data_IF_529125319711
#
_entry.id   IF_529125319711
#
_cell.length_a   1.000
_cell.length_b   1.000
_cell.length_c   1.000
_cell.angle_alpha   90.00
_cell.angle_beta   90.00
_cell.angle_gamma   90.00
#
_symmetry.space_group_name_H-M   'P 1'
#
loop_
_entity.id
_entity.type
_entity.pdbx_description
1 polymer ?
#
# COMPACT_ATOMS: atom_id res chain seq x y z
N UNK A 1 8.46 8.23 21.60
CA UNK A 1 8.35 7.09 21.38
C UNK A 1 9.45 5.67 21.53
N UNK A 2 10.62 6.03 20.99
CA UNK A 2 11.83 5.36 20.74
C UNK A 2 12.01 4.55 22.27
N UNK A 3 12.07 5.68 23.34
CA UNK A 3 12.45 4.67 25.34
C UNK A 3 11.06 3.87 25.21
N UNK A 4 9.86 3.62 24.59
CA UNK A 4 8.75 3.04 24.63
C UNK A 4 8.97 1.61 23.65
N UNK A 5 9.36 1.93 22.52
CA UNK A 5 9.81 0.72 21.81
C UNK A 5 11.12 -0.31 22.69
N UNK A 6 12.33 0.37 22.91
CA UNK A 6 13.45 -0.40 23.77
C UNK A 6 12.28 -1.27 25.08
N UNK A 7 11.74 -0.59 25.49
CA UNK A 7 11.56 -0.80 26.85
C UNK A 7 10.55 -2.38 26.08
N UNK A 8 9.29 -2.47 25.21
CA UNK A 8 8.49 -3.04 24.99
C UNK A 8 9.61 -4.43 24.52
N UNK A 9 10.22 -4.00 23.23
CA UNK A 9 10.93 -4.76 22.80
C UNK A 9 11.71 -5.98 24.13
N UNK A 10 11.85 -5.24 24.72
CA UNK A 10 12.70 -6.39 26.12
C UNK A 10 11.69 -6.88 26.96
N UNK A 11 10.53 -6.22 26.98
CA UNK A 11 9.63 -6.61 28.39
C UNK A 11 8.55 -7.21 27.30
N UNK A 12 8.03 -7.30 26.33
CA UNK A 12 6.56 -7.87 25.42
C UNK A 12 7.27 -8.52 24.33
N UNK A 13 6.96 -10.10 24.33
CA UNK A 13 8.03 -10.92 23.38
C UNK A 13 6.91 -11.07 22.65
N UNK A 14 6.75 -9.62 21.51
CA UNK A 14 5.19 -10.26 20.26
C UNK A 14 5.71 -11.25 18.91
N UNK A 15 4.41 -11.94 19.13
CA UNK A 15 4.86 -13.14 18.16
C UNK A 15 4.24 -13.03 16.97
N UNK A 16 4.79 -12.60 16.02
CA UNK A 16 4.41 -11.84 14.54
C UNK A 16 4.17 -13.50 13.72
N UNK A 17 3.00 -13.73 13.43
CA UNK A 17 2.32 -14.48 13.25
C UNK A 17 0.96 -14.34 11.71
N UNK A 18 1.78 -14.49 10.27
CA UNK A 18 1.17 -13.90 9.23
C UNK A 18 -0.51 -14.58 9.18
N UNK A 19 -0.35 -16.06 9.41
CA UNK A 19 -1.79 -17.22 9.30
C UNK A 19 -2.65 -16.54 10.81
N UNK A 20 -2.13 -15.42 11.57
CA UNK A 20 -3.28 -14.95 12.09
C UNK A 20 -4.13 -14.47 11.50
N UNK A 21 -5.46 -15.39 11.13
CA UNK A 21 -7.06 -14.92 11.08
C UNK A 21 -8.29 -14.84 11.79
N UNK A 22 -7.76 -14.19 13.28
CA UNK A 22 -8.78 -14.16 14.20
C UNK A 22 -9.54 -13.03 13.17
N UNK A 23 -10.65 -12.28 14.16
CA UNK A 23 -11.40 -10.97 13.96
C UNK A 23 -10.41 -10.19 15.48
N UNK A 24 -10.56 -9.29 14.94
CA UNK A 24 -10.22 -7.76 15.65
C UNK A 24 -9.95 -7.82 17.17
N UNK A 25 -9.71 -8.46 18.24
CA UNK A 25 -9.60 -9.04 19.92
C UNK A 25 -9.34 -8.03 20.50
N UNK A 26 -9.24 -6.56 20.11
CA UNK A 26 -8.68 -5.15 20.91
C UNK A 26 -7.19 -5.45 21.58
N UNK A 27 -7.66 -4.37 22.41
CA UNK A 27 -6.23 -3.79 23.08
C UNK A 27 -5.87 -4.70 24.42
N UNK A 28 -6.95 -5.07 25.11
CA UNK A 28 -6.82 -5.86 26.23
C UNK A 28 -6.42 -7.14 26.24
N UNK A 29 -6.73 -8.04 24.58
CA UNK A 29 -6.75 -9.31 24.45
C UNK A 29 -4.94 -9.47 23.90
N UNK A 30 -4.82 -8.01 23.14
CA UNK A 30 -3.47 -7.90 22.72
C UNK A 30 -2.31 -7.66 24.26
N UNK A 31 -2.96 -6.98 25.03
CA UNK A 31 -2.14 -7.08 25.56
C UNK A 31 -1.37 -7.85 26.58
N UNK A 32 -2.65 -8.68 26.63
CA UNK A 32 -2.51 -10.35 27.31
C UNK A 32 -1.86 -11.72 26.77
N UNK A 33 -2.04 -11.47 25.30
CA UNK A 33 -1.86 -12.44 24.08
C UNK A 33 -0.97 -12.01 23.09
N UNK A 34 0.29 -11.29 23.34
CA UNK A 34 1.58 -10.81 22.66
C UNK A 34 1.57 -11.59 21.21
N UNK A 35 0.39 -11.38 20.44
CA UNK A 35 0.02 -12.34 19.35
C UNK A 35 -0.54 -11.75 18.35
N UNK A 36 -0.04 -11.44 16.72
CA UNK A 36 -1.00 -11.50 15.67
C UNK A 36 -0.01 -11.16 14.66
N UNK A 37 -0.78 -10.85 13.85
CA UNK A 37 0.09 -9.78 12.32
C UNK A 37 0.42 -8.49 12.13
N UNK A 38 0.49 -7.71 11.41
CA UNK A 38 0.88 -6.42 11.26
C UNK A 38 -0.24 -5.26 11.81
N UNK A 39 -1.39 -5.85 11.17
CA UNK A 39 -2.78 -5.25 12.16
C UNK A 39 -2.52 -4.90 12.79
N UNK A 40 -2.66 -6.41 14.21
CA UNK A 40 -2.43 -6.58 15.78
C UNK A 40 -1.50 -5.59 16.25
N UNK A 41 -0.35 -5.99 15.55
CA UNK A 41 0.84 -5.15 15.88
C UNK A 41 0.72 -3.25 16.14
N UNK A 42 0.30 -2.90 14.55
CA UNK A 42 -0.81 -1.36 14.42
C UNK A 42 -1.42 -0.91 16.04
N UNK A 43 -2.15 -2.06 16.20
CA UNK A 43 -3.66 -1.63 17.52
C UNK A 43 -2.68 -1.12 18.44
N UNK A 44 -2.18 -2.68 18.83
CA UNK A 44 -1.63 -2.43 19.97
C UNK A 44 -0.48 -1.31 20.20
N UNK A 45 0.13 -0.70 19.45
CA UNK A 45 0.89 0.23 19.46
C UNK A 45 -0.41 2.04 19.15
N UNK A 46 -1.14 1.78 18.67
CA UNK A 46 -2.14 2.58 18.72
C UNK A 46 -2.65 2.93 19.97
N UNK A 47 -2.91 1.31 20.84
CA UNK A 47 -3.85 1.72 21.84
C UNK A 47 -2.76 2.32 23.21
N UNK A 48 -1.40 1.87 23.19
CA UNK A 48 -0.31 1.94 24.21
C UNK A 48 -0.33 3.78 24.02
N UNK A 49 -0.01 3.99 22.55
CA UNK A 49 0.26 5.91 22.14
C UNK A 49 -0.78 6.73 22.89
N UNK A 50 -2.15 6.11 22.27
CA UNK A 50 -2.86 7.23 22.63
C UNK A 50 -3.32 6.96 24.14
N UNK A 51 -2.94 6.13 24.84
CA UNK A 51 -3.09 5.93 26.74
C UNK A 51 -1.83 6.94 26.84
N UNK A 52 -0.94 7.33 26.38
CA UNK A 52 0.41 8.38 27.13
C UNK A 52 -0.28 9.39 26.64
N UNK A 53 -1.35 9.71 25.67
CA UNK A 53 -1.87 10.74 24.56
C UNK A 53 -0.83 11.62 23.99
N UNK A 54 -0.32 10.70 23.13
CA UNK A 54 0.55 10.83 21.79
C UNK A 54 -0.74 10.36 20.77
N UNK A 55 -0.96 11.42 19.93
CA UNK A 55 -2.06 11.52 19.08
C UNK A 55 -1.12 11.06 17.40
N UNK A 56 -1.84 9.12 17.34
CA UNK A 56 -1.27 7.99 16.34
C UNK A 56 -2.85 7.53 15.67
N UNK A 57 -2.21 7.05 14.31
CA UNK A 57 -2.97 6.91 13.41
C UNK A 57 -2.37 5.51 12.60
N UNK A 58 -3.29 4.86 11.56
CA UNK A 58 -2.69 3.56 11.05
C UNK A 58 -2.75 3.88 9.53
N UNK A 59 -1.81 3.50 9.34
CA UNK A 59 -1.53 3.94 7.40
C UNK A 59 -1.19 2.42 7.34
N UNK A 60 -1.69 1.91 6.22
CA UNK A 60 -1.47 0.74 5.02
C UNK A 60 -1.34 1.15 3.71
N UNK A 61 -0.78 0.15 2.66
CA UNK A 61 -0.85 -0.51 1.62
C UNK A 61 -2.14 -1.49 1.78
N UNK A 62 -2.96 -1.45 0.07
CA UNK A 62 -4.03 -2.48 0.20
C UNK A 62 -3.14 -3.39 -0.54
N UNK A 63 -2.60 -3.53 -1.80
CA UNK A 63 -2.00 -3.94 -2.57
C UNK A 63 -0.55 -3.86 -2.87
N UNK A 64 0.03 -4.40 -3.08
CA UNK A 64 1.55 -4.34 -3.52
C UNK A 64 2.09 -5.33 -4.48
N UNK A 65 3.03 -4.53 -5.48
CA UNK A 65 3.84 -5.70 -6.39
C UNK A 65 4.80 -7.12 -5.91
N UNK A 66 4.98 -6.08 -4.44
CA UNK A 66 6.17 -7.26 -3.95
C UNK A 66 5.34 -7.85 -3.09
N UNK A 67 4.31 -8.28 -2.51
CA UNK A 67 4.22 -8.45 -0.93
C UNK A 67 2.56 -8.97 -1.57
N UNK A 68 2.70 -10.58 -0.75
CA UNK A 68 0.88 -11.08 -1.08
C UNK A 68 -0.14 -10.08 -0.71
N UNK A 69 0.14 -9.33 0.30
CA UNK A 69 -0.98 -9.15 1.18
C UNK A 69 -0.92 -7.86 1.67
N UNK A 70 -1.80 -6.63 2.19
CA UNK A 70 -1.58 -5.78 2.31
C UNK A 70 -0.85 -5.23 3.94
N UNK A 71 0.09 -4.24 4.01
CA UNK A 71 0.42 -3.76 5.58
C UNK A 71 -0.31 -3.04 5.75
N UNK A 72 0.03 -2.88 6.96
CA UNK A 72 -0.46 -1.73 8.27
C UNK A 72 0.91 -1.54 9.54
N UNK A 73 0.92 0.13 9.21
CA UNK A 73 1.72 0.07 10.46
C UNK A 73 1.51 1.71 11.29
N UNK A 74 1.54 1.43 12.08
CA UNK A 74 1.22 2.75 13.28
C UNK A 74 2.19 3.96 12.82
N UNK A 75 1.73 5.57 13.02
CA UNK A 75 1.92 6.41 12.68
C UNK A 75 2.01 7.66 13.65
N UNK A 76 2.60 8.13 14.46
CA UNK A 76 2.58 9.10 15.56
C UNK A 76 2.61 10.48 14.98
N UNK A 77 1.66 11.54 15.57
CA UNK A 77 2.05 12.68 15.22
C UNK A 77 3.14 13.46 16.10
N UNK A 78 4.25 14.08 15.69
CA UNK A 78 5.18 14.68 16.18
C UNK A 78 4.80 16.18 16.86
N UNK A 79 5.95 17.14 17.32
CA UNK A 79 5.91 18.26 17.54
C UNK A 79 5.80 18.91 16.61
N UNK A 80 6.22 18.95 15.65
CA UNK A 80 6.52 19.51 14.12
C UNK A 80 4.91 19.71 13.75
N UNK A 81 4.18 18.30 13.92
CA UNK A 81 2.94 18.32 13.47
C UNK A 81 2.94 17.19 12.01
N UNK A 82 3.79 16.63 11.54
CA UNK A 82 4.39 15.11 10.93
C UNK A 82 3.92 14.13 11.40
N UNK A 83 3.57 13.22 10.60
CA UNK A 83 3.40 11.87 10.98
C UNK A 83 4.58 11.05 10.82
N UNK A 84 5.39 10.71 11.98
CA UNK A 84 6.17 9.77 11.78
C UNK A 84 5.92 8.39 11.69
N UNK A 85 6.39 7.23 10.71
CA UNK A 85 6.20 6.04 10.84
C UNK A 85 6.98 5.23 12.14
N UNK A 86 6.49 4.45 12.87
CA UNK A 86 6.71 3.43 13.97
C UNK A 86 5.97 1.90 13.76
N UNK A 87 6.64 0.93 13.80
CA UNK A 87 6.44 0.08 14.63
C UNK A 87 6.70 -0.71 15.63
N UNK A 88 6.47 -1.99 16.15
CA UNK A 88 6.38 -2.40 17.76
C UNK A 88 7.95 -3.21 17.55
N UNK A 89 8.02 -4.16 16.83
CA UNK A 89 9.36 -4.83 16.38
C UNK A 89 10.58 -4.21 15.49
N UNK A 90 10.34 -2.92 15.39
CA UNK A 90 12.01 -2.16 14.69
C UNK A 90 12.39 -1.62 15.87
N UNK A 91 13.42 -1.43 15.46
CA UNK A 91 14.00 0.00 16.67
C UNK A 91 14.20 1.08 16.15
N UNK A 92 14.13 2.03 16.92
CA UNK A 92 14.23 3.68 15.95
C UNK A 92 12.64 3.56 15.61
N UNK A 93 12.88 5.30 15.56
CA UNK A 93 11.27 5.77 14.68
C UNK A 93 12.08 6.56 13.64
N UNK A 94 11.89 6.32 12.52
CA UNK A 94 12.49 6.91 11.34
C UNK A 94 11.48 7.70 10.30
N UNK A 95 11.83 8.97 10.12
CA UNK A 95 11.33 9.81 9.10
C UNK A 95 11.07 9.45 8.01
N UNK A 96 12.31 8.64 7.47
CA UNK A 96 12.22 7.58 6.12
C UNK A 96 11.87 6.83 6.21
N UNK A 97 10.41 6.14 6.23
CA UNK A 97 10.19 4.83 6.38
C UNK A 97 10.63 4.54 5.12
N UNK A 98 11.18 3.40 4.93
CA UNK A 98 11.10 2.40 3.70
C UNK A 98 11.39 0.86 4.14
N UNK A 99 10.08 -0.17 4.19
CA UNK A 99 10.00 -1.21 4.22
C UNK A 99 10.49 -2.15 2.88
N UNK A 100 11.41 -0.78 1.82
CA UNK A 100 11.84 -1.42 0.55
C UNK A 100 10.51 -2.72 -0.18
N UNK A 101 9.20 -2.55 0.06
CA UNK A 101 8.15 -3.46 -0.63
C UNK A 101 7.53 -1.73 -1.48
N UNK A 102 7.26 -2.01 -2.20
CA UNK A 102 6.50 -1.26 -3.55
C UNK A 102 5.04 -1.00 -3.16
N UNK A 103 4.61 -0.07 -2.87
CA UNK A 103 3.48 0.94 -2.18
C UNK A 103 2.03 0.88 -3.02
N UNK A 104 2.55 1.43 -4.66
CA UNK A 104 1.84 2.01 -5.09
C UNK A 104 1.15 3.33 -4.64
N UNK A 105 0.45 3.21 -3.50
CA UNK A 105 0.08 4.05 -2.79
C UNK A 105 -0.68 4.13 -1.38
N UNK A 106 -0.31 4.68 -0.39
CA UNK A 106 -0.61 4.64 0.56
C UNK A 106 -1.91 5.56 1.28
N UNK A 107 -2.43 5.30 2.51
CA UNK A 107 -3.84 5.14 3.03
C UNK A 107 -3.54 5.29 4.54
N UNK A 108 -4.36 6.52 4.97
CA UNK A 108 -4.26 6.47 6.36
C UNK A 108 -5.58 6.09 6.89
N UNK A 109 -5.89 5.38 7.87
CA UNK A 109 -7.31 5.09 8.60
C UNK A 109 -7.95 6.04 9.72
N UNK A 110 -9.01 6.59 9.39
CA UNK A 110 -9.42 7.75 10.12
C UNK A 110 -10.96 7.23 10.91
N UNK A 111 -10.81 7.30 11.95
CA UNK A 111 -11.97 7.02 12.70
C UNK A 111 -13.14 8.00 12.19
N UNK A 112 -13.36 8.87 11.75
CA UNK A 112 -14.58 9.36 11.37
C UNK A 112 -14.52 9.43 9.35
N UNK A 113 -15.73 8.87 8.68
CA UNK A 113 -15.86 9.04 7.48
C UNK A 113 -15.10 10.41 6.85
N UNK A 114 -14.08 10.26 5.56
CA UNK A 114 -13.90 12.05 5.17
C UNK A 114 -14.94 11.85 3.84
N UNK A 115 -15.38 13.32 3.52
CA UNK A 115 -16.21 13.47 2.27
C UNK A 115 -15.34 13.72 0.94
N UNK A 116 -13.95 13.68 1.50
CA UNK A 116 -12.76 14.05 0.21
C UNK A 116 -11.58 13.03 0.85
N UNK A 117 -11.83 11.78 0.44
CA UNK A 117 -10.36 10.36 0.93
C UNK A 117 -9.70 10.51 0.27
N UNK A 118 -10.15 10.67 -0.94
CA UNK A 118 -9.18 10.44 -2.43
C UNK A 118 -9.18 9.04 -2.56
N UNK A 119 -9.52 7.92 -1.75
CA UNK A 119 -9.00 6.64 -1.41
C UNK A 119 -10.60 5.91 -2.78
N UNK A 120 -9.92 4.89 -2.74
CA UNK A 120 -10.43 3.72 -3.87
C UNK A 120 -11.30 3.23 -2.90
N UNK A 121 -10.93 2.74 -1.86
CA UNK A 121 -11.24 1.76 -0.37
C UNK A 121 -12.35 2.04 0.45
N UNK A 122 -12.96 3.52 0.64
CA UNK A 122 -14.16 3.93 0.86
C UNK A 122 -13.77 4.89 2.10
N UNK A 123 -14.78 5.70 2.59
CA UNK A 123 -14.54 7.34 3.04
C UNK A 123 -13.99 7.24 4.18
N UNK A 124 -13.32 6.31 5.22
CA UNK A 124 -12.72 5.90 6.10
C UNK A 124 -11.10 6.01 5.92
N UNK A 125 -10.65 5.72 4.36
CA UNK A 125 -9.22 5.56 4.28
C UNK A 125 -9.18 7.02 3.26
N UNK A 126 -7.78 7.95 3.76
CA UNK A 126 -7.75 8.95 3.39
C UNK A 126 -6.25 8.80 3.10
N UNK A 127 -6.08 9.01 0.87
CA UNK A 127 -4.62 8.96 0.24
C UNK A 127 -3.78 10.10 1.24
N UNK A 128 -2.63 9.24 1.60
CA UNK A 128 -1.46 9.81 2.48
C UNK A 128 -0.49 9.71 1.53
N UNK A 129 -0.44 9.40 0.35
CA UNK A 129 0.99 8.68 -0.32
C UNK A 129 1.96 9.86 -0.79
N UNK A 130 1.52 11.30 -0.63
CA UNK A 130 2.40 12.52 -0.32
C UNK A 130 3.24 12.64 1.29
N UNK A 131 3.09 12.20 1.56
CA UNK A 131 3.71 11.70 3.37
C UNK A 131 4.89 10.52 3.59
N UNK A 132 4.81 9.79 2.08
CA UNK A 132 5.99 8.90 1.97
C UNK A 132 6.58 9.30 0.62
N UNK A 133 5.94 9.96 -0.42
CA UNK A 133 6.35 9.96 -1.95
C UNK A 133 6.40 11.59 -1.92
N UNK A 134 7.14 12.03 -2.69
CA UNK A 134 7.04 13.54 -3.50
C UNK A 134 6.00 13.35 -4.14
N UNK A 135 4.81 14.78 -4.42
CA UNK A 135 3.71 15.07 -5.08
C UNK A 135 4.30 15.03 -6.25
N UNK A 136 3.59 14.13 -7.31
CA UNK A 136 3.18 14.03 -8.90
C UNK A 136 2.13 13.79 -9.22
N UNK A 137 2.21 14.01 -10.83
CA UNK A 137 1.09 13.42 -11.70
C UNK A 137 1.57 12.71 -12.94
N UNK A 138 1.09 11.65 -12.72
CA UNK A 138 1.50 10.77 -13.84
C UNK A 138 0.02 10.20 -15.15
N UNK A 139 0.92 10.85 -16.18
CA UNK A 139 0.02 11.03 -17.40
C UNK A 139 -0.19 10.22 -18.27
N UNK A 140 -1.24 9.33 -18.04
CA UNK A 140 -1.48 8.00 -19.49
C UNK A 140 -1.59 8.41 -20.32
N UNK A 141 -0.65 8.26 -21.21
CA UNK A 141 -0.68 8.50 -22.64
C UNK A 141 -1.75 7.97 -24.09
N UNK A 142 -1.59 6.83 -23.39
CA UNK A 142 -1.92 5.44 -24.18
C UNK A 142 -3.80 5.56 -24.32
N UNK A 143 -3.82 5.74 -22.72
CA UNK A 143 -5.62 5.90 -22.65
C UNK A 143 -6.43 6.73 -23.63
N UNK A 144 -7.25 6.09 -24.29
CA UNK A 144 -8.08 6.68 -24.62
C UNK A 144 -9.66 7.02 -24.08
N UNK A 145 -10.25 7.97 -23.99
CA UNK A 145 -11.44 8.07 -23.34
C UNK A 145 -12.44 7.58 -23.57
N UNK A 146 -13.31 6.73 -23.35
CA UNK A 146 -14.67 6.24 -23.52
C UNK A 146 -16.09 6.43 -22.94
N UNK A 147 -16.38 7.97 -23.95
CA UNK A 147 -17.76 8.33 -23.70
C UNK A 147 -17.56 9.20 -22.32
N UNK A 148 -18.59 9.38 -21.77
CA UNK A 148 -18.64 10.80 -20.87
C UNK A 148 -17.71 10.31 -19.11
N UNK A 149 -17.01 9.08 -18.77
CA UNK A 149 -16.64 8.81 -17.70
C UNK A 149 -15.27 9.53 -17.50
N UNK A 150 -15.73 9.71 -16.16
CA UNK A 150 -14.95 11.13 -15.18
C UNK A 150 -13.80 10.54 -15.12
N UNK A 151 -13.51 9.08 -14.29
CA UNK A 151 -12.54 8.60 -13.81
C UNK A 151 -12.17 6.67 -14.31
N UNK A 152 -11.14 6.59 -13.83
CA UNK A 152 -11.10 4.93 -14.02
C UNK A 152 -10.04 4.92 -12.77
N UNK A 153 -10.11 3.44 -13.03
CA UNK A 153 -8.57 2.85 -11.90
C UNK A 153 -7.34 2.36 -12.25
N UNK A 154 -6.36 2.15 -11.43
CA UNK A 154 -5.12 1.98 -11.78
C UNK A 154 -5.04 1.04 -10.76
N UNK A 155 -3.92 -0.41 -11.27
CA UNK A 155 -3.55 -1.28 -10.50
C UNK A 155 -2.18 -1.07 -10.46
N UNK A 156 -2.14 -2.46 -10.16
CA UNK A 156 -0.34 -3.20 -9.95
C UNK A 156 -0.86 -4.74 -10.11
N UNK A 157 0.52 -5.27 -10.66
CA UNK A 157 0.41 -6.81 -10.99
C UNK A 157 0.59 -7.39 -9.54
N UNK A 158 -0.26 -8.26 -8.78
CA UNK A 158 0.06 -8.83 -7.54
C UNK A 158 0.12 -10.06 -7.75
N UNK A 159 0.56 -10.91 -6.59
CA UNK A 159 -0.30 -13.07 -6.68
C UNK A 159 -1.70 -12.80 -6.71
N UNK A 160 -2.15 -11.94 -6.73
CA UNK A 160 -4.07 -12.07 -7.27
C UNK A 160 -4.11 -11.55 -8.51
N UNK A 161 -3.06 -11.59 -9.44
CA UNK A 161 -3.19 -10.76 -11.18
C UNK A 161 -3.28 -9.50 -10.37
N UNK A 162 -4.01 -8.79 -11.45
CA UNK A 162 -3.98 -7.07 -11.22
C UNK A 162 -5.19 -6.74 -10.46
N UNK A 163 -4.71 -5.51 -9.94
CA UNK A 163 -5.46 -5.24 -8.05
C UNK A 163 -5.56 -3.68 -8.64
N UNK A 164 -6.54 -3.04 -7.98
CA UNK A 164 -6.14 -1.49 -7.59
C UNK A 164 -5.74 -1.65 -6.82
N UNK A 165 -4.66 -0.17 -6.99
CA UNK A 165 -3.81 0.70 -5.78
C UNK A 165 -4.69 1.94 -5.62
N UNK A 166 -5.46 2.59 -6.84
CA UNK A 166 -6.15 4.04 -6.73
C UNK A 166 -6.37 3.47 -8.20
N UNK A 167 -6.99 5.49 -8.54
CA UNK A 167 -8.15 6.51 -9.53
C UNK A 167 -6.80 7.25 -9.98
N UNK A 168 -7.40 6.88 -11.60
CA UNK A 168 -7.22 7.91 -12.22
C UNK A 168 -8.14 9.03 -12.60
N UNK A 169 -8.18 10.52 -13.15
CA UNK A 169 -9.06 11.36 -13.63
C UNK A 169 -8.81 11.30 -14.71
N UNK A 170 -10.12 11.81 -15.60
CA UNK A 170 -9.79 12.44 -16.53
C UNK A 170 -9.81 14.41 -16.87
N UNK A 171 -8.33 14.49 -17.23
CA UNK A 171 -8.61 16.08 -16.87
C UNK A 171 -7.91 16.45 -18.69
N UNK A 172 -8.62 17.12 -19.39
CA UNK A 172 -8.20 17.92 -20.38
C UNK A 172 -7.93 16.81 -21.68
N UNK A 173 -9.34 15.34 -21.55
CA UNK A 173 -8.90 14.08 -22.23
C UNK A 173 -7.84 13.20 -21.98
N UNK A 174 -6.81 14.00 -21.09
CA UNK A 174 -5.67 13.05 -20.44
C UNK A 174 -6.18 12.01 -19.00
N UNK A 175 -5.81 11.43 -19.04
CA UNK A 175 -6.01 10.51 -17.51
C UNK A 175 -4.86 10.62 -17.29
N UNK A 176 -5.13 11.23 -15.92
CA UNK A 176 -4.20 11.77 -14.74
C UNK A 176 -4.34 10.94 -13.58
N UNK A 177 -3.07 10.71 -12.76
CA UNK A 177 -3.16 9.46 -11.19
C UNK A 177 -2.56 10.97 -10.93
N UNK A 178 -2.93 11.03 -9.43
CA UNK A 178 -2.52 12.21 -8.75
C UNK A 178 -1.57 11.17 -7.28
N UNK A 179 -0.34 11.64 -7.13
CA UNK A 179 0.00 11.18 -5.99
C UNK A 179 0.84 9.33 -5.88
N UNK A 180 0.77 9.07 -7.21
CA UNK A 180 1.43 7.57 -6.79
C UNK A 180 3.24 7.47 -7.21
N UNK A 181 2.99 6.15 -6.20
CA UNK A 181 4.40 5.94 -6.30
C UNK A 181 4.83 5.76 -7.13
N UNK A 182 6.43 6.20 -7.82
CA UNK A 182 6.94 5.79 -9.40
C UNK A 182 8.44 5.52 -8.80
N UNK A 183 9.33 5.38 -10.11
CA UNK A 183 10.77 4.72 -9.82
C UNK A 183 10.49 2.93 -10.10
N UNK A 184 9.87 2.83 -11.56
CA UNK A 184 10.32 1.32 -11.59
C UNK A 184 9.00 0.40 -11.66
N UNK A 185 7.93 1.19 -11.36
CA UNK A 185 6.65 0.26 -10.87
C UNK A 185 5.51 -0.12 -12.33
N UNK A 186 5.41 -1.18 -12.52
CA UNK A 186 4.04 -1.40 -13.69
C UNK A 186 2.71 -1.11 -13.21
N UNK A 187 2.74 0.17 -13.77
CA UNK A 187 1.22 -0.10 -13.28
C UNK A 187 -0.11 -0.29 -14.88
N UNK A 188 -1.08 -0.52 -14.75
CA UNK A 188 -2.18 -1.26 -15.41
C UNK A 188 -3.77 -0.36 -15.22
N UNK A 189 -3.99 0.21 -16.45
CA UNK A 189 -5.62 0.82 -16.20
C UNK A 189 -6.40 -0.06 -16.33
N UNK A 190 -7.33 0.09 -14.83
CA UNK A 190 -8.38 -1.34 -15.01
C UNK A 190 -9.48 -0.77 -15.10
N UNK A 191 -10.44 -1.58 -15.26
CA UNK A 191 -11.86 -1.36 -15.26
C UNK A 191 -12.97 -2.85 -14.70
N UNK A 192 -13.74 -2.32 -13.96
CA UNK A 192 -15.16 -3.65 -13.58
C UNK A 192 -15.50 -4.38 -14.70
N UNK A 193 -15.67 -5.78 -14.51
CA UNK A 193 -16.51 -6.39 -15.52
C UNK A 193 -16.61 -7.45 -14.86
N UNK A 194 -18.52 -7.32 -13.95
CA UNK A 194 -18.61 -8.26 -12.71
C UNK A 194 -18.43 -7.79 -11.59
N UNK A 195 -17.41 -8.96 -11.28
CA UNK A 195 -16.41 -8.62 -9.84
C UNK A 195 -15.27 -9.41 -10.14
N UNK A 196 -14.62 -8.79 -11.49
CA UNK A 196 -13.29 -8.93 -11.98
C UNK A 196 -12.57 -7.36 -12.10
N UNK A 197 -11.57 -7.75 -11.84
CA UNK A 197 -10.72 -6.12 -12.46
C UNK A 197 -10.06 -6.57 -13.84
N UNK A 198 -10.52 -6.36 -15.28
CA UNK A 198 -10.06 -6.33 -15.97
C UNK A 198 -8.93 -5.39 -17.02
N UNK A 199 -8.30 -5.48 -17.33
CA UNK A 199 -6.68 -4.58 -18.21
C UNK A 199 -8.38 -3.72 -19.33
N UNK A 200 -7.95 -2.05 -18.99
CA UNK A 200 -8.77 -1.36 -20.28
C UNK A 200 -7.91 -0.41 -21.10
N UNK A 201 -6.45 -0.53 -20.60
CA UNK A 201 -5.63 -0.16 -21.96
C UNK A 201 -4.16 -1.08 -21.77
N UNK A 202 -3.26 -0.34 -22.38
CA UNK A 202 -1.98 -0.96 -22.25
C UNK A 202 -0.78 -0.60 -20.65
N UNK A 203 -0.28 -1.65 -20.10
CA UNK A 203 0.41 -1.34 -18.79
C UNK A 203 1.68 -0.39 -19.06
N UNK A 204 1.70 0.43 -17.83
CA UNK A 204 2.74 1.30 -18.17
C UNK A 204 3.67 1.30 -17.20
N UNK A 205 5.02 1.78 -17.14
CA UNK A 205 5.97 1.90 -16.69
C UNK A 205 6.39 3.34 -16.10
N UNK A 206 6.84 3.26 -14.80
CA UNK A 206 6.94 5.13 -14.42
C UNK A 206 8.46 4.98 -14.18
N UNK A 207 9.06 5.95 -14.63
CA UNK A 207 10.66 6.70 -14.18
C UNK A 207 10.48 7.78 -12.84
N UNK A 208 11.62 7.52 -12.59
CA UNK A 208 11.66 8.18 -11.14
C UNK A 208 11.13 9.90 -11.24
N UNK A 209 10.89 9.97 -12.38
CA UNK A 209 10.43 11.44 -12.39
C UNK A 209 8.81 11.42 -12.35
N UNK A 210 8.24 10.24 -12.51
CA UNK A 210 6.98 10.13 -13.01
C UNK A 210 6.33 10.20 -14.31
N UNK A 211 7.32 9.82 -15.13
CA UNK A 211 6.62 9.90 -16.84
C UNK A 211 6.30 8.24 -17.41
N UNK A 212 5.46 8.37 -17.20
CA UNK A 212 4.29 6.94 -18.10
C UNK A 212 5.06 6.88 -19.70
N UNK A 213 5.68 5.61 -19.76
CA UNK A 213 5.22 4.41 -20.75
C UNK A 213 4.85 3.61 -21.02
N UNK A 214 4.42 3.91 -22.05
CA UNK A 214 3.39 2.79 -21.89
C UNK A 214 4.28 1.14 -23.01
N UNK A 215 3.30 0.15 -22.36
CA UNK A 215 4.18 -1.30 -22.75
C UNK A 215 3.22 -1.82 -23.95
N UNK A 216 3.69 -1.23 -25.13
CA UNK A 216 2.63 -2.00 -26.30
C UNK A 216 3.57 -2.82 -27.03
N UNK A 217 2.83 -3.91 -27.06
CA UNK A 217 3.24 -5.48 -27.41
C UNK A 217 3.80 -4.74 -28.59
N UNK A 218 5.33 -5.69 -29.22
CA UNK A 218 5.39 -5.93 -30.74
C UNK A 218 4.75 -7.06 -31.03
N UNK A 219 3.74 -6.85 -32.02
CA UNK A 219 2.91 -8.30 -32.50
C UNK A 219 3.33 -8.50 -34.23
N UNK A 220 4.98 -7.86 -34.46
CA UNK A 220 5.57 -8.40 -35.81
C UNK A 220 6.92 -9.22 -35.51
N UNK A 221 7.42 -8.77 -34.06
CA UNK A 221 8.86 -9.75 -33.63
C UNK A 221 7.95 -10.57 -32.55
N UNK A 222 8.82 -12.08 -32.51
CA UNK A 222 8.37 -12.26 -31.79
C UNK A 222 9.93 -13.06 -30.92
N UNK A 223 10.12 -13.04 -29.42
CA UNK A 223 11.92 -13.59 -28.52
C UNK A 223 11.09 -14.83 -28.03
N UNK A 224 12.11 -15.57 -27.90
CA UNK A 224 11.90 -17.06 -27.24
C UNK A 224 12.34 -16.46 -25.79
N UNK A 225 11.96 -16.46 -24.73
CA UNK A 225 12.67 -15.83 -23.63
C UNK A 225 12.38 -17.05 -22.47
N UNK A 226 13.75 -17.53 -22.18
CA UNK A 226 13.82 -18.76 -21.18
C UNK A 226 13.80 -17.89 -19.63
N UNK A 227 12.29 -17.99 -18.78
CA UNK A 227 12.10 -18.01 -17.34
C UNK A 227 13.22 -18.85 -16.48
N UNK A 228 13.78 -18.52 -16.08
CA UNK A 228 14.75 -19.29 -14.89
C UNK A 228 14.13 -18.72 -13.68
N UNK A 229 13.71 -19.02 -12.59
CA UNK A 229 13.31 -19.50 -11.37
C UNK A 229 14.68 -18.81 -10.45
N UNK A 230 14.80 -17.51 -10.01
CA UNK A 230 15.74 -17.43 -8.83
C UNK A 230 15.88 -18.17 -7.62
N UNK A 231 14.60 -18.09 -7.33
CA UNK A 231 14.42 -18.85 -5.69
C UNK A 231 13.98 -20.10 -5.72
N UNK A 232 14.33 -21.42 -5.10
CA UNK A 232 14.04 -22.26 -4.86
C UNK A 232 12.10 -22.62 -4.57
N UNK A 233 11.76 -23.47 -4.80
CA UNK A 233 10.40 -23.35 -4.31
C UNK A 233 10.29 -24.01 -2.71
N UNK A 234 10.35 -23.09 -1.32
CA UNK A 234 10.37 -23.92 -0.15
C UNK A 234 9.14 -25.07 -0.29
N UNK A 235 9.29 -25.79 0.72
CA UNK A 235 8.03 -26.65 1.34
C UNK A 235 6.77 -26.46 1.56
N UNK A 236 6.89 -25.15 1.81
CA UNK A 236 5.38 -24.22 2.04
C UNK A 236 4.48 -23.49 0.57
N UNK A 237 5.27 -23.55 -0.05
CA UNK A 237 4.72 -23.58 -1.64
C UNK A 237 4.30 -24.88 -2.42
N UNK A 238 5.03 -25.97 -1.71
CA UNK A 238 4.47 -27.35 -2.88
C UNK A 238 3.46 -27.92 -2.61
N UNK A 239 2.98 -27.76 -0.81
CA UNK A 239 2.03 -28.18 -0.10
C UNK A 239 0.60 -27.79 -0.78
N UNK A 240 0.06 -26.29 -1.10
CA UNK A 240 -0.54 -25.49 -1.93
C UNK A 240 -0.90 -26.33 -3.85
#
# INVERSE_FOLDING_TARGET
VDSLQHYLQRTYPFCYNNDFQYPHLGGEFLLQHAVGACREETDFMIYLLRTMGIPVASDRYIYSPDAFLGHSWSVFKDTTGSFIPTELLRTGVSREWNNRRRKGKVYREQTIPQKNSGSLFGSKLTDVTTDYYPTNQVVISSLQRKGKEKEGLVGVFSMNGWVPVGKYIWQNNRAVIENIEVGGLIYQPLRMNGNRWIPSGYPFLTDEEGRATSLIPDTIHTETVTLTRKHPLTQYWVDI
#
